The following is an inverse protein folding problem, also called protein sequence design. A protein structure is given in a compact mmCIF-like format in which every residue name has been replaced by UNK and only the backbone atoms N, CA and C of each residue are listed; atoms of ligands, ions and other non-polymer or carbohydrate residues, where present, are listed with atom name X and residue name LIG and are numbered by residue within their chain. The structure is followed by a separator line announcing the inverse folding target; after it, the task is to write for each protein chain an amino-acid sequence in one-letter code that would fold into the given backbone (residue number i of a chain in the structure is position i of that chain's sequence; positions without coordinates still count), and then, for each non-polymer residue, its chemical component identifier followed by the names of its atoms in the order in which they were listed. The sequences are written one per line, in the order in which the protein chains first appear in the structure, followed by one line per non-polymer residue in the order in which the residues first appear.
data_IF_917267512604
#
_entry.id   IF_917267512604
#
_cell.length_a   1.000
_cell.length_b   1.000
_cell.length_c   1.000
_cell.angle_alpha   90.00
_cell.angle_beta   90.00
_cell.angle_gamma   90.00
#
_symmetry.space_group_name_H-M   'P 1'
#
loop_
_entity.id
_entity.type
_entity.pdbx_description
1 polymer ?
#
# COMPACT_ATOMS: atom_id res chain seq x y z
N UNK A 1 21.45 12.57 -10.62
CA UNK A 1 21.10 11.15 -9.66
C UNK A 1 21.91 9.68 -10.57
N UNK A 2 22.68 9.15 -9.57
CA UNK A 2 22.94 7.82 -9.95
C UNK A 2 21.14 6.65 -10.26
N UNK A 3 21.64 5.75 -10.06
CA UNK A 3 20.19 4.51 -10.40
C UNK A 3 20.39 3.90 -8.91
N UNK A 4 20.98 4.25 -8.00
CA UNK A 4 20.42 3.88 -6.84
C UNK A 4 20.38 4.73 -5.58
N UNK A 5 20.34 6.25 -6.31
CA UNK A 5 19.55 7.29 -5.49
C UNK A 5 17.91 6.83 -5.85
N UNK A 6 17.94 6.90 -7.34
CA UNK A 6 16.06 6.76 -7.09
C UNK A 6 15.64 5.35 -6.80
N UNK A 7 16.84 3.90 -6.79
CA UNK A 7 16.24 2.38 -6.22
C UNK A 7 15.88 3.27 -4.94
N UNK A 8 16.19 3.84 -4.09
CA UNK A 8 16.52 4.13 -2.85
C UNK A 8 15.08 4.89 -2.67
N UNK A 9 14.95 6.36 -3.37
CA UNK A 9 13.59 6.49 -3.36
C UNK A 9 12.31 6.28 -3.52
N UNK A 10 12.29 4.73 -4.41
CA UNK A 10 10.79 4.43 -4.37
C UNK A 10 10.98 3.45 -3.33
N UNK A 11 11.86 3.03 -2.41
CA UNK A 11 11.94 1.83 -1.30
C UNK A 11 11.46 1.05 -1.84
N UNK A 12 12.24 -0.23 -2.11
CA UNK A 12 12.05 -1.19 -2.69
C UNK A 12 11.17 -2.07 -1.46
N UNK A 13 11.56 -2.34 -0.45
CA UNK A 13 10.76 -2.93 0.64
C UNK A 13 9.36 -3.00 0.36
N UNK A 14 8.50 -1.68 -0.07
CA UNK A 14 7.32 -1.04 -0.29
C UNK A 14 6.79 -1.93 -1.73
N UNK A 15 7.63 -2.50 -2.64
CA UNK A 15 7.34 -2.07 -4.26
C UNK A 15 6.27 -3.37 -3.88
N UNK A 16 6.15 -4.08 -3.39
CA UNK A 16 4.71 -5.33 -3.50
C UNK A 16 3.57 -4.61 -2.62
N UNK A 17 3.57 -3.97 -1.66
CA UNK A 17 2.50 -2.67 -1.02
C UNK A 17 1.32 -2.33 -2.36
N UNK A 18 1.79 -2.19 -3.38
CA UNK A 18 1.40 -1.49 -4.63
C UNK A 18 1.01 -2.62 -5.53
N UNK A 19 2.22 -3.23 -6.04
CA UNK A 19 2.13 -3.95 -7.21
C UNK A 19 1.46 -5.41 -6.70
N UNK A 20 1.66 -5.78 -5.61
CA UNK A 20 0.96 -6.78 -5.04
C UNK A 20 -0.50 -6.68 -4.84
N UNK A 21 -1.23 -5.87 -3.90
CA UNK A 21 -2.76 -5.58 -4.11
C UNK A 21 -3.27 -5.73 -5.51
N UNK A 22 -2.29 -4.66 -6.82
CA UNK A 22 -2.66 -4.91 -7.87
C UNK A 22 -2.62 -6.50 -8.67
N UNK A 23 -1.87 -6.78 -8.49
CA UNK A 23 -1.93 -8.71 -8.90
C UNK A 23 -2.78 -9.66 -8.56
N UNK A 24 -3.28 -9.43 -6.95
CA UNK A 24 -4.28 -9.86 -6.37
C UNK A 24 -5.77 -9.81 -7.39
N UNK A 25 -6.00 -8.32 -7.21
CA UNK A 25 -7.19 -7.79 -7.82
C UNK A 25 -7.16 -8.21 -9.17
N UNK A 26 -6.07 -7.94 -10.27
CA UNK A 26 -6.31 -8.84 -11.39
C UNK A 26 -6.80 -10.35 -11.23
N UNK A 27 -5.83 -10.76 -10.67
CA UNK A 27 -6.02 -12.34 -10.96
C UNK A 27 -7.10 -12.95 -10.04
N UNK A 28 -8.00 -12.45 -9.26
CA UNK A 28 -9.11 -12.96 -8.86
C UNK A 28 -10.22 -12.00 -10.06
N UNK A 29 -9.86 -11.40 -10.85
CA UNK A 29 -11.11 -11.15 -11.81
C UNK A 29 -10.62 -11.39 -13.07
N UNK A 30 -9.48 -12.08 -13.44
CA UNK A 30 -8.59 -12.83 -14.81
C UNK A 30 -9.87 -13.94 -15.12
N UNK A 31 -10.19 -14.90 -16.49
CA UNK A 31 -10.61 -15.09 -16.77
C UNK A 31 -9.64 -16.41 -17.11
N UNK A 32 -8.36 -16.57 -17.69
CA UNK A 32 -7.71 -17.72 -17.52
C UNK A 32 -6.22 -17.02 -16.67
N UNK A 33 -5.14 -18.28 -16.64
CA UNK A 33 -3.88 -18.11 -16.10
C UNK A 33 -3.29 -17.27 -17.14
N UNK A 34 -3.62 -17.12 -18.32
CA UNK A 34 -2.72 -16.96 -19.68
C UNK A 34 -2.92 -14.98 -19.81
N UNK A 35 -4.04 -14.63 -18.95
CA UNK A 35 -3.99 -12.90 -18.57
C UNK A 35 -3.16 -12.45 -18.09
N UNK A 36 -2.19 -13.11 -17.24
CA UNK A 36 -1.20 -12.55 -16.46
C UNK A 36 0.21 -12.57 -17.20
N UNK A 37 -0.14 -12.87 -18.56
CA UNK A 37 1.03 -12.84 -19.82
C UNK A 37 0.65 -11.65 -20.34
N UNK A 38 -0.63 -10.83 -20.13
CA UNK A 38 -0.79 -10.21 -21.07
C UNK A 38 0.25 -8.91 -20.81
N UNK A 39 0.79 -8.37 -22.19
CA UNK A 39 1.67 -7.16 -22.17
C UNK A 39 1.10 -6.23 -21.13
N UNK A 40 -0.37 -5.46 -21.19
CA UNK A 40 -1.19 -4.37 -20.60
C UNK A 40 -0.90 -4.59 -18.77
N UNK A 41 -1.11 -6.28 -18.91
CA UNK A 41 -0.82 -6.69 -17.28
C UNK A 41 0.55 -6.31 -16.45
N UNK A 42 1.43 -7.07 -17.29
CA UNK A 42 2.97 -6.70 -17.27
C UNK A 42 3.22 -5.03 -17.09
N UNK A 43 2.86 -4.29 -17.83
CA UNK A 43 3.23 -3.30 -18.08
C UNK A 43 2.71 -2.36 -16.62
N UNK A 44 1.51 -2.70 -16.48
CA UNK A 44 0.88 -1.93 -15.66
C UNK A 44 1.25 -2.58 -14.04
N UNK A 45 2.04 -3.99 -13.78
CA UNK A 45 2.44 -4.65 -12.84
C UNK A 45 3.90 -3.97 -12.48
N UNK A 46 4.56 -3.95 -13.65
CA UNK A 46 5.70 -3.26 -13.64
C UNK A 46 5.76 -1.39 -13.05
N UNK A 47 5.02 -0.97 -13.51
CA UNK A 47 4.34 0.06 -12.92
C UNK A 47 4.04 0.43 -11.61
N UNK A 48 3.36 -0.16 -11.32
CA UNK A 48 2.81 -0.48 -9.61
C UNK A 48 4.23 -0.27 -8.67
N UNK A 49 5.20 -1.72 -9.48
CA UNK A 49 6.73 -1.87 -8.67
C UNK A 49 7.35 -0.71 -8.75
N UNK A 50 7.66 0.15 -9.59
CA UNK A 50 8.46 0.83 -9.34
C UNK A 50 8.04 2.74 -9.66
N UNK A 51 7.22 3.08 -10.97
CA UNK A 51 7.21 4.62 -11.10
C UNK A 51 6.53 4.74 -9.98
N UNK A 52 4.67 4.08 -9.67
CA UNK A 52 4.04 4.43 -8.78
C UNK A 52 4.93 4.35 -7.50
N UNK A 53 5.71 3.92 -6.68
CA UNK A 53 6.24 3.98 -5.80
C UNK A 53 7.64 5.40 -5.93
N UNK A 54 7.77 5.42 -6.65
CA UNK A 54 8.90 6.80 -7.30
C UNK A 54 8.01 8.44 -6.80
N UNK A 55 6.85 8.01 -7.57
CA UNK A 55 5.76 9.32 -7.35
C UNK A 55 5.35 9.13 -5.99
N UNK A 56 4.59 8.15 -5.56
CA UNK A 56 4.56 8.27 -3.92
C UNK A 56 5.21 8.90 -3.01
N UNK A 57 6.59 8.37 -2.86
CA UNK A 57 7.29 8.32 -2.08
C UNK A 57 8.35 9.49 -2.39
N UNK A 58 8.21 10.44 -3.61
CA UNK A 58 9.16 11.12 -3.91
C UNK A 58 8.56 12.58 -3.72
N UNK A 59 7.39 12.55 -3.74
CA UNK A 59 6.02 13.47 -3.41
C UNK A 59 6.29 13.58 -1.75
N UNK A 60 6.46 12.53 -1.42
CA UNK A 60 6.49 11.88 0.50
C UNK A 60 7.61 13.14 0.88
N UNK A 61 8.74 12.57 0.40
CA UNK A 61 10.51 13.07 0.43
C UNK A 61 10.57 14.47 0.23
N UNK A 62 9.46 15.26 -1.03
CA UNK A 62 9.75 16.69 -1.45
C UNK A 62 9.07 17.33 -0.54
N UNK A 63 7.97 16.84 0.41
CA UNK A 63 6.98 17.81 1.14
C UNK A 63 7.24 17.70 2.41
N UNK A 64 8.46 16.27 3.16
CA UNK A 64 8.78 16.57 3.84
C UNK A 64 10.05 16.99 4.70
N UNK A 65 10.76 17.43 3.97
CA UNK A 65 12.34 17.98 3.92
C UNK A 65 12.41 19.23 5.44
N UNK A 66 11.58 19.51 5.77
CA UNK A 66 10.81 20.30 6.92
C UNK A 66 10.71 19.15 8.34
N UNK A 67 10.45 17.95 8.38
CA UNK A 67 10.43 17.20 8.91
C UNK A 67 10.84 16.20 9.35
N UNK A 68 11.41 15.37 8.29
CA UNK A 68 12.54 14.68 8.03
C UNK A 68 14.00 14.36 9.06
N UNK A 69 14.34 16.00 9.26
CA UNK A 69 15.68 16.16 10.43
C UNK A 69 15.20 15.54 11.24
N UNK A 70 14.15 15.43 12.00
CA UNK A 70 13.38 14.74 13.28
C UNK A 70 13.61 13.53 13.59
N UNK A 71 13.40 12.77 12.12
CA UNK A 71 13.09 10.99 12.04
C UNK A 71 14.81 9.89 11.96
N UNK A 72 15.06 9.52 12.83
CA UNK A 72 16.31 9.08 12.41
C UNK A 72 16.33 7.63 11.94
N UNK A 73 14.91 7.07 11.03
CA UNK A 73 15.02 6.57 9.66
C UNK A 73 15.59 7.08 8.75
N UNK A 74 15.89 8.27 8.38
CA UNK A 74 16.09 8.74 7.21
C UNK A 74 17.63 9.15 7.79
N UNK A 75 18.13 8.80 6.53
CA UNK A 75 19.91 8.57 6.72
C UNK A 75 20.54 7.37 7.18
N UNK A 76 19.67 6.98 7.77
CA UNK A 76 19.84 5.04 7.93
C UNK A 76 20.07 4.23 7.46
N UNK A 77 18.09 4.42 7.27
CA UNK A 77 17.47 3.07 6.28
C UNK A 77 16.76 3.78 5.11
N UNK A 78 16.45 4.94 5.16
CA UNK A 78 15.72 5.51 4.18
C UNK A 78 16.38 6.80 3.69
N UNK A 79 16.82 7.59 2.40
CA UNK A 79 17.36 8.51 2.18
C UNK A 79 17.07 9.54 2.54
N UNK A 80 18.04 10.52 3.49
CA UNK A 80 17.63 11.78 3.53
C UNK A 80 17.05 12.85 2.15
N UNK A 81 16.07 13.52 2.40
CA UNK A 81 15.45 14.40 1.39
C UNK A 81 16.67 15.49 0.87
N UNK A 82 17.08 16.04 1.91
CA UNK A 82 17.83 17.00 1.88
C UNK A 82 19.71 17.09 1.56
N UNK A 83 20.16 15.29 1.29
CA UNK A 83 21.50 14.73 0.31
C UNK A 83 21.03 14.90 -1.17
N UNK A 84 19.52 15.10 -1.80
CA UNK A 84 19.36 14.64 -2.85
C UNK A 84 18.79 15.48 -3.36
N UNK A 85 18.23 16.55 -2.68
CA UNK A 85 18.19 18.18 -3.17
C UNK A 85 16.29 18.36 -4.02
N UNK A 86 15.55 19.44 -3.54
CA UNK A 86 14.76 19.47 -4.21
C UNK A 86 14.46 19.35 -5.84
N UNK A 87 15.35 19.83 -6.30
CA UNK A 87 15.16 20.08 -7.90
C UNK A 87 15.29 18.85 -8.22
N UNK A 88 15.90 17.66 -8.05
CA UNK A 88 16.30 16.13 -8.26
C UNK A 88 14.99 15.64 -7.74
N UNK A 89 14.35 15.23 -6.84
CA UNK A 89 13.37 14.83 -5.97
C UNK A 89 12.07 15.30 -7.10
N UNK A 90 11.83 16.92 -7.24
CA UNK A 90 10.94 17.27 -8.46
C UNK A 90 11.29 16.65 -9.72
N UNK A 91 12.09 16.49 -9.80
CA UNK A 91 12.39 16.08 -10.93
C UNK A 91 11.77 14.00 -11.37
N UNK A 92 12.44 13.68 -10.56
CA UNK A 92 12.08 11.89 -10.16
C UNK A 92 10.11 11.59 -9.71
N UNK A 93 9.55 12.98 -9.52
CA UNK A 93 8.30 12.83 -9.22
C UNK A 93 7.47 13.62 -10.49
N UNK A 94 8.30 14.44 -11.37
CA UNK A 94 6.97 14.84 -13.09
C UNK A 94 7.55 13.53 -13.68
N UNK A 95 9.28 13.17 -13.70
CA UNK A 95 9.25 11.75 -14.25
C UNK A 95 8.07 10.44 -14.27
N UNK A 96 7.96 10.36 -12.72
CA UNK A 96 7.09 9.09 -13.05
C UNK A 96 5.08 9.67 -13.09
N UNK A 97 5.15 10.64 -12.99
CA UNK A 97 3.55 11.24 -13.40
C UNK A 97 3.20 11.10 -15.22
N UNK A 98 5.06 11.56 -15.57
CA UNK A 98 4.64 11.54 -16.89
C UNK A 98 4.63 10.09 -17.51
N UNK A 99 5.36 8.98 -16.56
CA UNK A 99 5.46 7.31 -16.73
C UNK A 99 3.58 7.38 -16.66
N UNK A 100 2.74 7.81 -15.78
CA UNK A 100 1.44 7.64 -15.75
C UNK A 100 0.65 7.57 -16.83
N UNK A 101 1.04 8.31 -17.54
CA UNK A 101 0.18 8.89 -19.02
C UNK A 101 0.11 8.04 -19.66
N UNK A 102 1.07 6.64 -20.49
CA UNK A 102 0.85 5.67 -21.20
C UNK A 102 -0.18 4.84 -20.66
N UNK A 103 -0.42 4.73 -18.95
CA UNK A 103 -1.14 3.24 -18.10
C UNK A 103 -2.08 4.56 -18.74
N UNK A 104 -2.68 6.03 -18.28
CA UNK A 104 -4.01 6.38 -18.72
C UNK A 104 -4.61 6.11 -19.86
N UNK A 105 -3.77 6.39 -20.69
CA UNK A 105 -3.70 6.04 -22.01
C UNK A 105 -4.55 4.54 -22.40
N UNK A 106 -4.17 3.61 -21.67
CA UNK A 106 -4.66 2.47 -22.12
C UNK A 106 -5.70 1.91 -21.52
N UNK A 107 -5.77 2.60 -20.15
CA UNK A 107 -7.41 2.26 -19.39
C UNK A 107 -8.41 3.05 -19.52
N UNK A 108 -9.68 2.33 -19.55
CA UNK A 108 -10.89 2.62 -20.33
C UNK A 108 -12.53 2.65 -18.28
N UNK A 109 -12.89 3.63 -18.17
CA UNK A 109 -13.80 3.13 -17.17
C UNK A 109 -13.62 3.52 -15.72
N UNK A 110 -13.82 2.92 -14.77
CA UNK A 110 -13.31 2.56 -13.55
C UNK A 110 -11.94 2.12 -13.32
N UNK A 111 -11.21 1.68 -14.10
CA UNK A 111 -9.60 1.46 -13.94
C UNK A 111 -8.80 2.89 -14.35
N UNK A 112 -9.23 3.80 -15.05
CA UNK A 112 -8.95 4.87 -15.38
C UNK A 112 -8.84 5.77 -14.26
N UNK A 113 -10.27 5.97 -13.61
CA UNK A 113 -10.83 6.85 -12.45
C UNK A 113 -9.80 6.14 -11.25
N UNK A 114 -9.83 4.48 -10.84
CA UNK A 114 -9.27 4.81 -9.71
C UNK A 114 -7.47 4.79 -9.90
N UNK A 115 -6.88 4.83 -10.91
CA UNK A 115 -6.05 5.13 -11.84
C UNK A 115 -5.15 6.84 -11.09
N UNK A 116 -6.65 7.50 -11.58
CA UNK A 116 -6.71 8.88 -11.09
C UNK A 116 -6.50 9.27 -9.96
N UNK A 117 -7.39 8.17 -8.88
CA UNK A 117 -7.93 8.45 -7.15
C UNK A 117 -6.48 8.02 -6.81
N UNK A 118 -5.64 6.98 -7.42
CA UNK A 118 -4.36 6.76 -6.85
C UNK A 118 -3.41 7.82 -6.79
N UNK A 119 -3.48 8.43 -8.10
CA UNK A 119 -2.61 9.62 -8.30
C UNK A 119 -2.74 11.09 -7.27
N UNK A 120 -3.77 11.09 -7.48
CA UNK A 120 -5.00 12.07 -6.50
C UNK A 120 -4.36 11.96 -4.79
N UNK A 121 -5.20 10.47 -4.31
CA UNK A 121 -4.30 10.41 -2.79
C UNK A 121 -3.00 10.19 -2.57
N UNK A 122 -1.98 9.91 -3.60
CA UNK A 122 -0.84 10.05 -3.52
C UNK A 122 0.00 11.93 -2.83
N UNK A 123 -0.74 12.68 -4.37
CA UNK A 123 -0.36 14.21 -3.62
C UNK A 123 -1.05 14.71 -2.13
N UNK A 124 -2.18 14.64 -2.53
CA UNK A 124 -3.12 15.02 -1.27
C UNK A 124 -2.74 14.26 0.34
N UNK A 125 -1.65 13.47 -0.07
CA UNK A 125 -1.86 12.84 0.96
C UNK A 125 -0.83 13.15 1.84
N UNK A 126 0.52 14.25 0.91
CA UNK A 126 1.64 14.97 1.84
C UNK A 126 1.45 16.57 1.51
N UNK A 127 0.85 16.82 -0.07
CA UNK A 127 1.32 17.83 -0.54
C UNK A 127 0.38 18.99 0.70
N UNK A 128 0.65 20.49 0.71
CA UNK A 128 -0.50 21.47 0.96
C UNK A 128 -0.90 21.60 -0.35
N UNK A 129 -2.85 22.36 -0.42
CA UNK A 129 -3.41 22.62 1.70
C UNK A 129 -3.50 21.44 2.50
N UNK A 130 -4.04 20.16 2.14
CA UNK A 130 -4.75 19.06 2.57
C UNK A 130 -3.75 18.58 3.18
N UNK A 131 -1.85 18.01 2.82
CA UNK A 131 -1.31 17.40 3.68
C UNK A 131 -2.18 16.11 4.64
N UNK A 132 -3.22 15.38 3.86
CA UNK A 132 -3.81 14.80 5.25
C UNK A 132 -2.74 13.47 6.01
N UNK A 133 -1.73 13.27 6.08
CA UNK A 133 -1.12 12.66 6.92
C UNK A 133 -0.49 13.24 8.26
N UNK A 134 -1.12 14.65 8.23
CA UNK A 134 -0.69 15.49 10.05
C UNK A 134 -1.81 15.37 10.32
N UNK A 135 -2.91 14.62 9.87
CA UNK A 135 -4.45 14.88 10.00
C UNK A 135 -4.65 13.73 10.96
N UNK A 136 -5.37 13.15 12.26
CA UNK A 136 -5.44 12.27 13.00
C UNK A 136 -6.74 11.62 12.32
N UNK A 137 -6.85 10.11 12.36
CA UNK A 137 -7.97 9.72 11.10
C UNK A 137 -7.85 9.74 9.54
N UNK A 138 -7.47 10.86 9.40
CA UNK A 138 -7.23 11.18 7.85
C UNK A 138 -5.55 10.40 7.02
N UNK A 139 -5.02 10.64 8.31
CA UNK A 139 -3.83 10.20 7.90
C UNK A 139 -3.66 8.52 7.85
N UNK A 140 -4.35 7.53 8.59
CA UNK A 140 -4.39 6.32 8.70
C UNK A 140 -5.48 5.86 7.01
N UNK A 141 -6.80 6.33 7.06
CA UNK A 141 -7.63 6.22 6.36
C UNK A 141 -7.46 6.69 4.48
N UNK A 142 -6.32 7.76 4.79
CA UNK A 142 -6.45 8.32 3.51
C UNK A 142 -5.43 7.12 2.41
N UNK A 143 -4.58 5.95 3.51
CA UNK A 143 -3.43 5.12 3.27
C UNK A 143 -4.60 4.06 2.74
N UNK A 144 -5.79 4.07 2.18
CA UNK A 144 -6.68 3.23 1.42
C UNK A 144 -6.03 3.35 -0.14
N UNK A 145 -5.27 4.49 -0.61
CA UNK A 145 -4.35 4.51 -1.89
C UNK A 145 -3.61 3.12 -2.27
N UNK A 146 -3.36 2.41 -1.41
CA UNK A 146 -2.50 0.72 -1.34
C UNK A 146 -3.71 0.15 -1.18
N UNK A 147 -4.99 0.01 -1.36
CA UNK A 147 -6.28 -0.77 -1.70
C UNK A 147 -6.56 -0.85 -3.34
N UNK A 148 -6.20 0.69 -3.70
CA UNK A 148 -6.88 0.84 -4.95
C UNK A 148 -6.25 0.26 -5.92
N UNK A 149 -4.76 -0.08 -6.16
CA UNK A 149 -4.03 -0.90 -7.04
C UNK A 149 -5.10 -2.17 -7.17
N UNK A 150 -5.51 -2.66 -6.20
CA UNK A 150 -6.53 -4.19 -6.14
C UNK A 150 -7.75 -3.88 -6.63
N UNK A 151 -8.78 -2.81 -6.30
CA UNK A 151 -9.68 -2.13 -6.53
C UNK A 151 -9.77 -2.42 -8.58
N UNK A 152 -8.37 -1.38 -8.60
CA UNK A 152 -8.25 -1.24 -9.91
C UNK A 152 -7.87 -2.54 -10.97
N UNK A 153 -7.05 -3.20 -10.11
CA UNK A 153 -6.62 -4.79 -11.11
C UNK A 153 -7.64 -5.47 -11.25
N UNK A 154 -9.15 -5.05 -10.45
CA UNK A 154 -9.79 -6.65 -10.49
C UNK A 154 -11.22 -5.81 -11.35
N UNK A 155 -11.36 -4.47 -11.74
CA UNK A 155 -12.62 -3.86 -12.39
C UNK A 155 -11.83 -3.88 -14.43
N UNK A 156 -10.31 -3.62 -13.72
CA UNK A 156 -9.85 -4.15 -15.45
C UNK A 156 -10.43 -5.15 -16.20
N UNK A 157 -10.72 -6.31 -15.78
CA UNK A 157 -11.49 -7.24 -16.33
C UNK A 157 -12.58 -7.32 -16.53
N UNK A 158 -12.95 -6.99 -15.29
CA UNK A 158 -14.58 -6.90 -15.07
C UNK A 158 -15.63 -5.77 -15.62
N UNK A 159 -14.68 -4.58 -15.89
CA UNK A 159 -15.53 -3.40 -15.98
C UNK A 159 -16.53 -2.66 -15.11
N UNK A 160 -16.03 -3.41 -13.79
CA UNK A 160 -17.33 -2.75 -12.66
C UNK A 160 -16.67 -2.97 -11.25
N UNK A 161 -16.82 -2.46 -10.08
CA UNK A 161 -15.94 -2.38 -8.98
C UNK A 161 -16.50 -4.04 -8.43
N UNK A 162 -15.08 -3.95 -7.52
CA UNK A 162 -15.53 -5.34 -6.95
C UNK A 162 -16.39 -5.10 -5.59
N UNK A 163 -16.74 -6.32 -4.91
CA UNK A 163 -17.85 -6.17 -4.00
C UNK A 163 -17.82 -4.90 -3.01
N UNK A 164 -18.64 -4.02 -2.80
CA UNK A 164 -18.61 -3.29 -1.56
C UNK A 164 -18.15 -3.73 -0.14
N UNK A 165 -18.16 -4.63 0.06
CA UNK A 165 -17.69 -5.45 1.28
C UNK A 165 -16.29 -5.31 1.74
N UNK A 166 -15.39 -5.82 0.16
CA UNK A 166 -13.85 -6.27 0.41
C UNK A 166 -13.42 -4.94 -0.42
N UNK A 167 -14.15 -3.98 -0.61
CA UNK A 167 -13.69 -2.75 -0.58
C UNK A 167 -13.18 -1.89 0.99
N UNK A 168 -14.58 -2.16 1.75
CA UNK A 168 -14.46 -1.80 3.20
C UNK A 168 -13.46 -2.73 3.96
N UNK A 169 -13.52 -3.88 3.02
CA UNK A 169 -12.21 -4.46 3.91
C UNK A 169 -10.55 -4.03 3.69
N UNK A 170 -10.33 -4.20 2.80
CA UNK A 170 -9.28 -3.52 2.32
C UNK A 170 -8.77 -2.01 3.06
N UNK A 171 -9.61 -0.79 2.87
CA UNK A 171 -9.78 0.38 3.38
C UNK A 171 -9.22 0.27 5.02
N UNK A 172 -10.06 -0.84 5.35
CA UNK A 172 -10.25 -0.67 6.93
C UNK A 172 -8.50 -1.06 7.32
N UNK A 173 -8.19 -2.48 6.35
CA UNK A 173 -6.54 -2.98 6.57
C UNK A 173 -5.41 -1.99 6.56
N UNK A 174 -5.68 -1.18 5.55
CA UNK A 174 -4.35 -0.63 4.85
C UNK A 174 -4.72 0.69 6.08
N UNK A 175 -6.13 1.17 6.52
CA UNK A 175 -5.61 2.22 7.71
C UNK A 175 -5.57 1.82 8.83
N UNK A 176 -5.38 0.65 9.42
CA UNK A 176 -4.96 0.01 10.34
C UNK A 176 -3.20 -0.60 10.09
N UNK A 177 -3.16 -0.66 9.02
CA UNK A 177 -1.62 -0.67 8.82
C UNK A 177 -0.58 0.31 8.84
N UNK A 178 -1.25 1.31 8.54
CA UNK A 178 -0.56 2.95 8.42
C UNK A 178 -0.56 3.38 9.93
N UNK A 179 -1.85 3.12 10.56
CA UNK A 179 -1.61 3.78 12.05
C UNK A 179 -0.63 2.48 13.37
N UNK A 180 -0.61 1.53 12.27
CA UNK A 180 0.21 0.57 13.07
C UNK A 180 1.61 1.22 12.65
N UNK A 181 2.28 1.38 11.93
CA UNK A 181 3.46 1.90 11.24
C UNK A 181 3.84 2.89 12.40
N UNK A 182 2.79 3.80 12.73
CA UNK A 182 3.06 5.66 13.01
C UNK A 182 3.35 4.93 14.14
N UNK A 183 3.04 4.04 15.10
CA UNK A 183 3.16 3.48 16.61
C UNK A 183 4.77 4.16 16.86
N UNK A 184 6.21 3.94 16.20
CA UNK A 184 7.23 3.62 16.54
C UNK A 184 7.89 5.36 16.25
N UNK A 185 6.84 5.73 15.21
CA UNK A 185 7.23 7.58 15.40
C UNK A 185 6.23 8.50 15.85
N UNK A 186 5.77 8.31 16.91
CA UNK A 186 4.87 9.02 17.54
C UNK A 186 5.28 10.20 18.20
N UNK A 187 6.40 9.92 18.89
CA UNK A 187 7.91 11.25 19.86
C UNK A 187 7.96 11.86 18.67
N UNK A 188 8.57 11.53 17.44
CA UNK A 188 9.33 12.52 16.27
C UNK A 188 8.07 13.30 15.28
N UNK A 189 6.83 12.09 15.26
CA UNK A 189 5.94 13.52 14.75
C UNK A 189 5.62 14.47 16.20
N UNK A 190 5.24 14.25 17.13
CA UNK A 190 4.56 15.08 17.65
C UNK A 190 6.01 15.86 17.48
N UNK A 191 7.44 16.41 17.71
CA UNK A 191 8.15 16.95 17.95
C UNK A 191 7.58 18.19 16.64
N UNK A 192 7.89 16.96 15.35
CA UNK A 192 7.13 18.13 14.04
C UNK A 192 6.37 18.98 14.02
N UNK A 193 5.37 18.72 15.41
CA UNK A 193 4.28 18.90 15.54
C UNK A 193 2.65 18.64 14.34
N UNK A 194 3.18 17.18 14.25
CA UNK A 194 1.93 16.59 13.05
C UNK A 194 1.17 16.31 14.54
N UNK A 195 0.01 15.73 13.83
CA UNK A 195 -1.38 15.11 14.50
C UNK A 195 -1.93 14.10 13.96
N UNK A 196 -1.01 13.11 13.93
CA UNK A 196 -1.04 11.59 13.41
C UNK A 196 -2.08 10.95 14.23
N UNK A 197 -2.79 10.23 13.98
CA UNK A 197 -3.76 9.31 14.51
C UNK A 197 -2.67 8.53 15.49
N UNK A 198 -1.58 8.32 15.21
CA UNK A 198 -0.62 7.29 16.74
C UNK A 198 -0.55 8.70 17.74
N UNK A 199 0.03 9.56 17.29
CA UNK A 199 -0.07 10.84 17.94
C UNK A 199 -1.24 11.30 18.94
N UNK A 200 -2.19 11.15 18.38
CA UNK A 200 -3.70 11.63 19.35
C UNK A 200 -4.07 10.35 20.24
N UNK A 201 -4.21 9.12 19.95
CA UNK A 201 -4.12 7.91 20.85
C UNK A 201 -3.21 7.59 21.36
N UNK A 202 -1.78 7.64 21.51
CA UNK A 202 -0.68 6.91 21.59
C UNK A 202 -0.86 5.45 21.13
N UNK A 203 0.72 5.01 21.59
CA UNK A 203 0.38 3.49 21.42
C UNK A 203 -0.46 2.79 21.57
N UNK A 204 -0.92 2.28 22.99
CA UNK A 204 -1.99 1.53 22.91
C UNK A 204 -3.19 2.08 22.67
N UNK A 205 -3.81 3.16 22.07
CA UNK A 205 -5.05 3.49 21.28
C UNK A 205 -5.02 3.19 20.09
N UNK A 206 -3.78 3.85 19.38
CA UNK A 206 -3.74 2.50 17.92
C UNK A 206 -3.17 1.39 18.34
N UNK A 207 -2.90 0.92 19.16
CA UNK A 207 -3.04 -1.02 18.83
C UNK A 207 -4.66 -1.08 18.92
N UNK A 208 -5.49 -0.62 19.93
CA UNK A 208 -6.72 -0.60 20.09
C UNK A 208 -7.78 -0.85 18.42
N UNK A 209 -7.15 0.37 18.15
CA UNK A 209 -7.59 1.37 16.43
C UNK A 209 -7.18 0.21 15.72
N UNK A 210 -6.16 -0.77 15.78
CA UNK A 210 -5.49 -1.58 14.51
C UNK A 210 -6.29 -2.68 14.56
N UNK A 211 -6.46 -3.05 16.18
CA UNK A 211 -7.03 -4.32 16.65
C UNK A 211 -8.87 -4.56 15.99
N UNK A 212 -9.38 -3.39 16.00
CA UNK A 212 -10.84 -3.18 15.67
C UNK A 212 -10.87 -3.28 14.11
N UNK A 213 -10.06 -2.36 13.05
CA UNK A 213 -9.74 -2.41 11.79
C UNK A 213 -9.25 -3.35 11.21
N UNK A 214 -7.98 -4.35 11.69
CA UNK A 214 -8.03 -5.52 11.53
C UNK A 214 -9.28 -6.45 11.74
N UNK A 215 -9.70 -6.79 13.12
CA UNK A 215 -10.59 -7.36 13.12
C UNK A 215 -11.84 -7.50 12.56
N UNK A 216 -12.80 -6.10 12.00
CA UNK A 216 -13.34 -6.19 11.06
C UNK A 216 -13.16 -6.47 9.46
N UNK A 217 -11.90 -6.19 9.15
CA UNK A 217 -11.66 -6.48 7.82
C UNK A 217 -11.20 -8.32 7.73
N UNK A 218 -10.72 -8.78 9.00
CA UNK A 218 -10.75 -9.69 9.23
C UNK A 218 -12.21 -10.57 9.16
N UNK A 219 -13.11 -10.38 9.73
CA UNK A 219 -14.51 -10.75 9.85
C UNK A 219 -15.13 -10.71 8.34
N UNK A 220 -15.12 -9.69 7.47
CA UNK A 220 -15.68 -9.23 6.38
C UNK A 220 -14.91 -10.62 5.47
N UNK A 221 -13.46 -10.51 5.42
CA UNK A 221 -12.88 -11.56 4.83
C UNK A 221 -13.21 -13.30 4.56
N UNK A 222 -13.51 -13.50 6.19
CA UNK A 222 -14.54 -14.69 6.49
C UNK A 222 -15.37 -14.88 6.41
N UNK A 223 -16.34 -14.00 6.39
CA UNK A 223 -17.83 -14.10 5.85
C UNK A 223 -17.86 -14.31 4.19
N UNK A 224 -17.25 -13.83 3.88
CA UNK A 224 -16.80 -13.73 2.35
C UNK A 224 -16.19 -15.43 1.90
N UNK A 225 -15.13 -15.77 2.45
CA UNK A 225 -14.67 -17.49 2.73
C UNK A 225 -14.35 -17.49 3.72
N UNK A 226 -14.17 -19.27 4.35
CA UNK A 226 -13.69 -19.06 5.56
C UNK A 226 -12.24 -19.72 5.22
N UNK A 227 -11.88 -19.54 4.30
CA UNK A 227 -10.33 -20.00 4.09
C UNK A 227 -8.83 -18.82 3.85
N UNK A 228 -10.22 -17.94 4.55
CA UNK A 228 -9.20 -16.15 4.60
C UNK A 228 -9.21 -16.14 5.96
N UNK A 229 -9.93 -17.40 6.77
CA UNK A 229 -9.09 -17.31 8.13
C UNK A 229 -7.87 -16.85 9.27
N UNK A 230 -6.80 -16.92 7.87
CA UNK A 230 -5.72 -16.97 8.13
C UNK A 230 -5.37 -15.28 8.28
N UNK A 231 -6.39 -14.36 8.02
CA UNK A 231 -6.25 -12.78 8.03
C UNK A 231 -6.37 -12.43 9.92
N UNK A 232 -6.83 -13.52 10.17
CA UNK A 232 -6.90 -13.34 12.32
C UNK A 232 -5.76 -12.94 13.10
N UNK A 233 -4.52 -13.31 11.73
CA UNK A 233 -3.16 -12.77 12.27
C UNK A 233 -2.86 -11.99 12.63
N UNK A 234 -3.48 -10.33 12.00
CA UNK A 234 -3.21 -9.19 12.18
C UNK A 234 -3.80 -8.55 13.48
N UNK A 235 -5.41 -9.10 13.47
CA UNK A 235 -5.92 -8.42 14.73
C UNK A 235 -5.23 -8.99 15.93
N UNK A 236 -4.79 -10.40 16.07
CA UNK A 236 -4.27 -10.97 16.81
C UNK A 236 -2.85 -10.45 17.25
N UNK A 237 -2.08 -10.17 16.12
CA UNK A 237 -1.01 -9.79 16.41
C UNK A 237 -0.79 -8.27 17.55
N UNK A 238 -2.12 -7.40 17.05
CA UNK A 238 -2.00 -5.93 17.52
C UNK A 238 -2.48 -5.99 18.64
N UNK A 239 -3.86 -6.97 19.12
CA UNK A 239 -4.26 -7.60 20.28
C UNK A 239 -3.04 -8.03 21.00
N UNK A 240 -1.94 -9.02 20.90
CA UNK A 240 -0.84 -9.21 21.92
C UNK A 240 -0.07 -8.12 22.26
N UNK A 241 0.25 -6.81 21.30
CA UNK A 241 0.91 -5.93 21.43
C UNK A 241 0.09 -5.11 22.17
N UNK A 242 -0.87 -5.17 22.72
CA UNK A 242 -1.83 -3.93 23.78
C UNK A 242 -0.88 -4.84 25.14
N UNK A 243 -0.74 -5.71 25.47
CA UNK A 243 0.30 -6.60 26.45
C UNK A 243 1.05 -6.16 26.28
N UNK A 244 2.03 -6.22 25.30
CA UNK A 244 3.45 -5.42 25.55
C UNK A 244 3.89 -4.43 24.52
N UNK A 245 3.43 -3.24 24.47
CA UNK A 245 3.81 -2.17 23.78
C UNK A 245 5.42 -1.69 23.25
N UNK A 246 5.81 -2.35 24.41
CA UNK A 246 7.29 -2.25 24.02
C UNK A 246 8.00 -3.11 22.96
N UNK A 247 7.38 -4.09 22.54
CA UNK A 247 7.47 -4.58 21.62
C UNK A 247 7.25 -4.25 19.87
N UNK A 248 6.51 -3.51 19.52
CA UNK A 248 5.80 -2.81 18.71
C UNK A 248 7.03 -2.69 17.67
N UNK A 249 8.16 -1.83 17.84
CA UNK A 249 9.08 -1.58 16.64
C UNK A 249 9.77 -3.17 16.52
N UNK A 250 10.13 -4.06 16.87
CA UNK A 250 10.76 -4.93 16.47
C UNK A 250 9.66 -5.64 15.91
N UNK A 251 8.27 -5.75 15.80
CA UNK A 251 7.27 -6.35 14.95
C UNK A 251 7.42 -5.57 14.01
N UNK A 252 7.17 -4.35 13.72
CA UNK A 252 6.95 -3.27 12.58
C UNK A 252 8.25 -3.59 12.02
N UNK A 253 8.86 -3.99 12.22
CA UNK A 253 10.58 -4.38 11.34
C UNK A 253 10.22 -5.63 10.44
N UNK A 254 9.45 -6.34 10.94
CA UNK A 254 9.07 -8.11 10.31
C UNK A 254 7.57 -8.03 9.68
N UNK A 255 7.13 -7.07 9.44
CA UNK A 255 5.60 -6.32 9.01
C UNK A 255 5.86 -6.63 7.57
N UNK A 256 6.95 -6.23 7.15
CA UNK A 256 7.11 -6.25 5.24
C UNK A 256 7.06 -7.83 4.63
N UNK A 257 8.02 -9.10 6.00
CA UNK A 257 7.66 -10.34 5.52
C UNK A 257 6.28 -10.74 5.98
N UNK A 258 6.08 -10.62 6.87
CA UNK A 258 4.56 -11.18 7.11
C UNK A 258 3.74 -10.71 6.16
N UNK A 259 3.64 -9.50 5.45
CA UNK A 259 2.55 -8.94 4.08
C UNK A 259 3.03 -9.80 2.79
N UNK A 260 3.88 -10.40 2.98
CA UNK A 260 5.08 -11.09 1.32
C UNK A 260 4.16 -12.03 1.41
N UNK A 261 4.33 -13.00 2.92
CA UNK A 261 4.02 -13.93 2.76
C UNK A 261 2.39 -14.12 2.52
N UNK A 262 1.77 -13.19 3.94
CA UNK A 262 0.16 -13.54 3.54
C UNK A 262 -0.21 -13.06 2.24
N UNK A 263 0.34 -12.07 1.35
CA UNK A 263 0.08 -11.79 -0.08
C UNK A 263 0.25 -13.26 -0.87
N UNK A 264 1.19 -13.49 -0.53
CA UNK A 264 1.54 -14.71 -1.59
C UNK A 264 0.49 -16.12 -1.53
N UNK A 265 0.03 -16.35 0.56
CA UNK A 265 -0.91 -17.37 0.63
C UNK A 265 -2.42 -16.60 -0.25
N UNK A 266 -2.48 -15.67 -0.26
CA UNK A 266 -3.71 -15.07 -0.82
C UNK A 266 -3.47 -14.96 -2.26
N UNK A 267 -2.42 -14.71 -3.04
CA UNK A 267 -2.05 -15.10 -4.75
C UNK A 267 -2.76 -17.19 -4.72
N UNK A 268 -1.50 -17.62 -3.72
CA UNK A 268 -2.27 -19.12 -4.19
C UNK A 268 -3.82 -19.29 -3.87
N UNK A 269 -4.16 -19.06 -2.84
CA UNK A 269 -5.56 -18.77 -2.81
C UNK A 269 -6.27 -19.10 -3.48
N UNK A 270 -6.51 -17.59 -4.43
CA UNK A 270 -6.79 -17.18 -5.88
C UNK A 270 -6.66 -17.82 -6.74
N UNK A 271 -5.89 -18.79 -7.09
CA UNK A 271 -5.22 -19.57 -7.95
C UNK A 271 -5.76 -20.91 -8.04
N UNK A 272 -6.22 -21.18 -6.36
CA UNK A 272 -6.54 -22.72 -6.04
C UNK A 272 -7.97 -21.82 -6.50
N UNK A 273 -9.46 -20.95 -5.88
CA UNK A 273 -10.35 -20.90 -6.22
C UNK A 273 -10.99 -20.96 -7.62
N UNK A 274 -9.75 -20.22 -8.33
CA UNK A 274 -10.15 -20.32 -10.08
C UNK A 274 -9.82 -21.80 -10.91
N UNK A 275 -9.19 -22.11 -10.33
CA UNK A 275 -9.04 -23.81 -11.11
C UNK A 275 -7.26 -23.01 -11.30
N UNK A 276 -6.56 -22.28 -11.37
CA UNK A 276 -5.42 -22.01 -12.17
C UNK A 276 -4.63 -23.11 -12.17
N UNK A 277 -4.17 -23.61 -10.81
CA UNK A 277 -3.18 -24.58 -10.15
C UNK A 277 -3.11 -25.50 -10.94
N UNK A 278 -4.55 -26.03 -11.38
CA UNK A 278 -3.99 -27.00 -12.98
C UNK A 278 -3.76 -26.76 -13.75
N UNK A 279 -4.28 -25.30 -14.42
CA UNK A 279 -3.64 -25.16 -15.88
C UNK A 279 -2.31 -24.59 -15.74
N UNK A 280 -1.89 -24.51 -14.83
CA UNK A 280 -0.13 -23.96 -14.74
C UNK A 280 0.85 -25.38 -15.49
N UNK A 281 -0.05 -26.55 -14.85
CA UNK A 281 0.72 -27.80 -15.25
C UNK A 281 0.04 -28.09 -16.65
N UNK A 282 -0.61 -27.68 -17.37
CA UNK A 282 -0.91 -27.99 -18.51
C UNK A 282 -1.39 -26.33 -19.31
N UNK A 283 -0.64 -25.51 -19.59
CA UNK A 283 -0.36 -24.42 -20.09
C UNK A 283 -1.58 -24.43 -21.55
N UNK A 284 -2.85 -24.11 -21.32
CA UNK A 284 -3.49 -24.07 -22.92
C UNK A 284 -3.61 -22.32 -23.40
N UNK A 285 -2.78 -21.42 -23.03
CA UNK A 285 -2.88 -20.07 -23.90
C UNK A 285 -2.51 -20.57 -25.72
N UNK A 286 -3.74 -20.59 -25.70
CA UNK A 286 -3.85 -20.45 -27.14
C UNK A 286 -4.22 -18.82 -27.88
#
# INVERSE_FOLDING_TARGET
MGVREIILISRPRFWLYTAGPYLLGYTASSGAICDLLSPAFIGIFLYFMIPANLYLYGINDLFDLDTDVYNPKKGSREVLSTEIGVTKLAAVVIASLVISIPVLAILRGYPMLLMMLFLLLSTIYSAPPLRLKSRAFLDSYSNSLYAVPMIMGYSQNRGYLPETSIIIASILWTAAMHAFSAIPDIEYDRKAGLRTTAVLLGARGSLAFCTINWGLASLIAITYDPLLLPSLLYPAISLYLLFKPESVERIYWQFPKINTVMGFLAFIYILYRKGFLISIAIPQCS
#
